data_IF_626753941809
#
_entry.id   IF_626753941809
#
_cell.length_a   1.000
_cell.length_b   1.000
_cell.length_c   1.000
_cell.angle_alpha   90.00
_cell.angle_beta   90.00
_cell.angle_gamma   90.00
#
_symmetry.space_group_name_H-M   'P 1'
#
loop_
_entity.id
_entity.type
_entity.pdbx_description
1 polymer ?
#
# COMPACT_ATOMS: atom_id res chain seq x y z
N UNK A 1 -9.66 -76.61 42.21
CA UNK A 1 -9.24 -75.91 42.84
C UNK A 1 -8.95 -74.54 41.98
N UNK A 2 -9.21 -74.32 40.90
CA UNK A 2 -8.78 -74.07 39.55
C UNK A 2 -9.14 -72.78 39.30
N UNK A 3 -10.41 -72.98 39.18
CA UNK A 3 -11.03 -71.64 38.21
C UNK A 3 -10.69 -70.16 38.48
N UNK A 4 -10.56 -70.25 39.90
CA UNK A 4 -10.56 -68.75 40.28
C UNK A 4 -9.17 -67.95 39.91
N UNK A 5 -8.54 -69.09 40.02
CA UNK A 5 -6.53 -68.72 38.90
C UNK A 5 -6.50 -68.68 37.81
N UNK A 6 -7.25 -69.59 37.30
CA UNK A 6 -7.80 -69.49 35.64
C UNK A 6 -8.04 -68.02 35.15
N UNK A 7 -9.37 -67.61 35.86
CA UNK A 7 -9.75 -66.39 35.37
C UNK A 7 -9.20 -65.45 35.93
N UNK A 8 -8.19 -65.23 37.42
CA UNK A 8 -7.48 -64.30 37.68
C UNK A 8 -6.21 -64.08 36.68
N UNK A 9 -5.68 -65.20 35.75
CA UNK A 9 -4.65 -65.15 35.10
C UNK A 9 -5.12 -64.58 33.75
N UNK A 10 -6.52 -64.91 33.24
CA UNK A 10 -7.24 -64.17 32.06
C UNK A 10 -7.36 -62.90 32.38
N UNK A 11 -7.97 -62.09 33.26
CA UNK A 11 -8.29 -60.84 34.21
C UNK A 11 -6.67 -60.04 33.75
N UNK A 12 -5.61 -60.41 34.38
CA UNK A 12 -4.31 -60.29 34.52
C UNK A 12 -3.98 -59.99 33.04
N UNK A 13 -4.01 -60.62 32.03
CA UNK A 13 -3.35 -60.63 30.56
C UNK A 13 -4.58 -59.96 30.14
N UNK A 14 -5.73 -59.96 30.06
CA UNK A 14 -6.25 -58.67 29.70
C UNK A 14 -6.31 -56.92 30.12
N UNK A 15 -5.76 -56.83 31.24
CA UNK A 15 -5.36 -55.76 31.42
C UNK A 15 -3.63 -55.86 31.09
N UNK A 16 -2.84 -56.28 30.85
CA UNK A 16 -1.77 -55.73 30.80
C UNK A 16 -1.87 -55.78 29.17
N UNK A 17 -2.31 -56.20 28.10
CA UNK A 17 -2.77 -55.81 26.39
C UNK A 17 -3.56 -54.36 27.10
N UNK A 18 -4.56 -54.03 27.21
CA UNK A 18 -5.00 -53.00 27.29
C UNK A 18 -3.46 -51.80 27.49
N UNK A 19 -2.66 -52.21 28.61
CA UNK A 19 -2.01 -51.29 28.93
C UNK A 19 -0.79 -51.09 27.78
N UNK A 20 -0.78 -52.31 27.15
CA UNK A 20 0.27 -52.46 25.62
C UNK A 20 -0.39 -51.59 24.91
N UNK A 21 -2.00 -51.80 24.63
CA UNK A 21 -2.47 -50.82 23.29
C UNK A 21 -2.11 -48.99 23.97
N UNK A 22 -2.33 -48.70 25.01
CA UNK A 22 -2.10 -47.47 25.68
C UNK A 22 -1.19 -46.67 25.38
N UNK A 23 -0.02 -47.67 26.00
CA UNK A 23 1.21 -47.01 25.46
C UNK A 23 1.44 -47.06 24.46
N UNK A 24 1.26 -48.17 23.14
CA UNK A 24 1.29 -47.68 22.05
C UNK A 24 0.81 -46.59 21.14
N UNK A 25 -0.45 -46.54 21.79
CA UNK A 25 -1.33 -45.59 21.73
C UNK A 25 -0.34 -43.98 21.49
N UNK A 26 -0.11 -43.84 22.99
CA UNK A 26 0.64 -42.48 23.47
C UNK A 26 1.72 -42.24 22.78
N UNK A 27 2.66 -43.47 22.44
CA UNK A 27 3.87 -43.22 21.80
C UNK A 27 3.57 -42.78 20.26
N UNK A 28 2.63 -43.45 19.45
CA UNK A 28 2.46 -43.30 18.22
C UNK A 28 1.90 -41.46 18.21
N UNK A 29 1.44 -40.87 19.10
CA UNK A 29 0.60 -40.04 19.34
C UNK A 29 1.53 -38.70 19.54
N UNK A 30 2.38 -39.20 20.48
CA UNK A 30 3.72 -38.48 20.96
C UNK A 30 4.96 -38.46 19.43
N UNK A 31 4.70 -39.32 18.76
CA UNK A 31 5.92 -39.40 17.53
C UNK A 31 5.11 -38.39 16.36
N UNK A 32 3.73 -38.13 16.27
CA UNK A 32 3.03 -37.62 15.37
C UNK A 32 2.75 -36.54 15.60
N UNK A 33 2.83 -35.76 16.56
CA UNK A 33 2.99 -34.81 17.16
C UNK A 33 4.06 -33.89 16.95
N UNK A 34 5.31 -34.95 17.16
CA UNK A 34 6.83 -34.08 16.96
C UNK A 34 7.38 -33.78 15.83
N UNK A 35 6.72 -34.84 15.02
CA UNK A 35 6.85 -34.42 13.47
C UNK A 35 5.76 -33.62 12.42
N UNK A 36 4.78 -33.19 13.19
CA UNK A 36 3.77 -32.02 12.40
C UNK A 36 4.10 -30.90 13.33
N UNK A 37 4.04 -30.35 14.71
CA UNK A 37 4.59 -29.57 15.10
C UNK A 37 5.18 -28.54 14.17
N UNK A 38 6.57 -28.87 13.54
CA UNK A 38 7.59 -28.29 13.15
C UNK A 38 7.00 -27.60 11.81
N UNK A 39 5.90 -28.64 11.17
CA UNK A 39 5.66 -28.33 9.97
C UNK A 39 4.97 -26.76 10.06
N UNK A 40 3.76 -27.45 11.15
CA UNK A 40 2.91 -25.55 11.63
C UNK A 40 3.53 -24.48 11.95
N UNK A 41 4.55 -24.59 12.38
CA UNK A 41 5.62 -23.68 13.08
C UNK A 41 6.48 -22.86 11.22
N UNK A 42 6.92 -23.68 10.70
CA UNK A 42 7.16 -23.06 9.38
C UNK A 42 6.53 -22.77 8.40
N UNK A 43 4.68 -22.82 8.60
CA UNK A 43 3.56 -22.18 7.67
C UNK A 43 3.62 -20.96 8.74
N UNK A 44 3.58 -20.98 9.33
CA UNK A 44 3.02 -19.67 10.56
C UNK A 44 4.25 -18.77 10.17
N UNK A 45 5.29 -19.30 10.31
CA UNK A 45 6.47 -18.10 10.01
C UNK A 45 6.57 -17.81 8.45
N UNK A 46 6.13 -18.62 7.34
CA UNK A 46 5.66 -18.13 5.66
C UNK A 46 4.82 -17.38 5.93
N UNK A 47 3.56 -17.73 6.46
CA UNK A 47 2.86 -16.56 6.20
C UNK A 47 2.95 -15.21 6.80
N UNK A 48 3.82 -15.09 8.38
CA UNK A 48 4.18 -13.84 8.66
C UNK A 48 5.10 -12.96 7.67
N UNK A 49 5.86 -13.82 6.60
CA UNK A 49 6.66 -13.49 5.80
C UNK A 49 6.33 -12.87 4.60
N UNK A 50 5.16 -13.39 3.98
CA UNK A 50 4.67 -13.15 3.03
C UNK A 50 3.47 -12.01 3.19
N UNK A 51 2.53 -11.53 4.47
CA UNK A 51 2.20 -10.17 5.16
C UNK A 51 3.27 -9.17 5.35
N UNK A 52 4.38 -9.58 5.55
CA UNK A 52 5.38 -8.61 5.61
C UNK A 52 6.02 -7.66 3.85
N UNK A 53 6.04 -8.67 3.05
CA UNK A 53 5.93 -8.51 1.86
C UNK A 53 4.88 -7.54 1.25
N UNK A 54 3.79 -8.01 1.60
CA UNK A 54 2.10 -7.12 1.25
C UNK A 54 2.49 -5.65 1.66
N UNK A 55 2.79 -5.77 3.34
CA UNK A 55 2.89 -4.30 3.93
C UNK A 55 4.44 -3.77 3.31
N UNK A 56 5.66 -3.94 2.54
CA UNK A 56 6.16 -3.42 1.72
C UNK A 56 5.83 -3.01 0.50
N UNK A 57 5.14 -3.50 -0.31
CA UNK A 57 3.98 -3.46 -1.32
C UNK A 57 3.25 -1.96 -0.97
N UNK A 58 2.52 -2.27 0.14
CA UNK A 58 1.64 -1.15 0.18
C UNK A 58 2.87 0.21 0.63
N UNK A 59 3.99 -0.04 1.35
CA UNK A 59 4.93 1.39 1.37
C UNK A 59 5.56 1.92 -0.07
N UNK A 60 5.36 1.08 -0.83
CA UNK A 60 5.92 1.51 -2.23
C UNK A 60 5.12 2.28 -2.97
N UNK A 61 3.69 1.59 -2.61
CA UNK A 61 2.20 2.86 -3.53
C UNK A 61 2.22 3.99 -2.70
N UNK A 62 2.81 3.89 -0.82
CA UNK A 62 2.30 5.03 -0.63
C UNK A 62 3.84 6.51 -0.94
N UNK A 63 4.51 5.59 -0.99
CA UNK A 63 6.16 5.96 -1.57
C UNK A 63 5.73 7.06 -3.47
N UNK A 64 5.42 6.28 -4.19
CA UNK A 64 4.78 6.62 -5.30
C UNK A 64 3.78 7.75 -5.13
N UNK A 65 2.49 7.61 -4.29
CA UNK A 65 1.25 8.35 -4.63
C UNK A 65 2.06 9.49 -3.64
N UNK A 66 2.95 10.12 -2.79
CA UNK A 66 3.55 11.22 -2.02
C UNK A 66 4.40 11.80 -3.05
N UNK A 67 5.01 11.19 -4.05
CA UNK A 67 5.88 12.12 -5.05
C UNK A 67 5.06 12.36 -6.47
N UNK A 68 3.84 11.53 -6.71
CA UNK A 68 2.90 11.58 -7.30
C UNK A 68 1.97 13.30 -6.82
N UNK A 69 1.51 13.31 -5.60
CA UNK A 69 1.09 14.42 -5.02
C UNK A 69 1.91 15.47 -4.92
N UNK A 70 3.34 15.27 -4.90
CA UNK A 70 4.28 16.42 -5.14
C UNK A 70 4.38 17.06 -6.36
N UNK A 71 4.28 16.35 -7.04
CA UNK A 71 4.12 17.01 -8.81
C UNK A 71 3.31 18.20 -9.21
N UNK A 72 2.26 17.09 -8.53
CA UNK A 72 0.33 17.65 -9.25
C UNK A 72 1.11 19.05 -8.29
N UNK A 73 0.90 19.15 -7.05
CA UNK A 73 1.12 20.41 -5.96
C UNK A 73 1.99 21.15 -6.94
N UNK A 74 3.14 20.61 -7.09
CA UNK A 74 3.91 21.77 -8.01
C UNK A 74 3.41 22.64 -9.01
N UNK A 75 2.80 21.74 -9.91
CA UNK A 75 1.89 22.15 -11.14
C UNK A 75 0.80 22.99 -10.73
N UNK A 76 0.07 22.75 -9.61
CA UNK A 76 -1.16 23.59 -9.71
C UNK A 76 -0.26 25.06 -8.35
N UNK A 77 0.93 24.70 -8.18
CA UNK A 77 1.71 26.07 -7.49
C UNK A 77 1.84 27.20 -8.76
N UNK A 78 2.61 26.49 -9.82
CA UNK A 78 2.72 27.47 -10.92
C UNK A 78 1.62 28.11 -11.60
N UNK A 79 0.49 27.49 -11.72
CA UNK A 79 -0.75 27.30 -12.35
C UNK A 79 -1.61 28.54 -11.06
N UNK A 80 -1.79 28.47 -10.16
CA UNK A 80 -2.05 29.86 -9.16
C UNK A 80 -0.80 30.81 -9.47
N UNK A 81 0.23 31.02 -9.82
CA UNK A 81 1.20 31.79 -9.98
C UNK A 81 1.01 32.50 -11.04
N UNK A 82 0.75 32.00 -12.45
CA UNK A 82 0.60 32.32 -13.34
C UNK A 82 -1.05 33.23 -13.28
N UNK A 83 -1.80 32.83 -12.70
CA UNK A 83 -3.76 33.49 -12.57
C UNK A 83 -2.94 34.51 -11.77
N UNK A 84 -2.76 34.36 -10.74
CA UNK A 84 -1.63 35.93 -9.58
C UNK A 84 -1.78 37.25 -10.76
N UNK A 85 -0.66 37.03 -11.69
CA UNK A 85 -0.10 37.21 -12.79
C UNK A 85 -0.58 38.21 -13.56
N UNK A 86 -1.80 37.23 -14.33
CA UNK A 86 -2.93 37.67 -15.57
C UNK A 86 -3.56 38.64 -14.09
N UNK A 87 -4.03 38.68 -12.93
CA UNK A 87 -4.98 39.04 -12.22
C UNK A 87 -4.41 40.44 -12.05
N UNK A 88 -2.92 40.24 -11.23
CA UNK A 88 -2.41 41.86 -11.31
C UNK A 88 -2.33 42.84 -12.26
N UNK A 89 -2.23 42.26 -13.43
CA UNK A 89 -1.69 42.96 -14.76
C UNK A 89 -4.04 43.63 -14.94
N UNK A 90 -4.26 42.85 -15.12
CA UNK A 90 -5.82 43.09 -15.57
C UNK A 90 -6.26 43.93 -14.54
N UNK A 91 -6.19 44.00 -13.22
CA UNK A 91 -6.75 45.06 -12.00
C UNK A 91 -5.99 46.29 -12.28
N UNK A 92 -4.81 46.46 -13.01
CA UNK A 92 -4.43 47.36 -13.33
C UNK A 92 -4.68 48.30 -14.58
N UNK A 93 -5.13 47.78 -15.27
CA UNK A 93 -5.70 47.67 -16.96
C UNK A 93 -7.11 48.36 -16.64
N UNK A 94 -8.03 47.85 -16.05
CA UNK A 94 -9.42 47.92 -15.57
C UNK A 94 -9.23 49.29 -14.73
N UNK A 95 -8.18 49.64 -13.80
CA UNK A 95 -8.27 51.21 -13.49
C UNK A 95 -8.05 52.16 -14.05
N UNK A 96 -7.46 51.97 -15.36
CA UNK A 96 -7.45 53.17 -16.07
C UNK A 96 -7.03 52.83 -17.37
N UNK A 97 -8.24 52.09 -18.28
CA UNK A 97 -7.75 51.50 -19.82
C UNK A 97 -6.93 52.25 -20.46
N UNK A 98 -7.77 53.30 -20.82
CA UNK A 98 -7.26 54.46 -22.11
C UNK A 98 -5.53 54.67 -21.52
N UNK A 99 -5.19 55.17 -20.30
CA UNK A 99 -4.14 55.43 -20.27
C UNK A 99 -3.03 53.99 -20.32
N UNK A 100 -3.58 52.85 -19.82
CA UNK A 100 -2.85 51.30 -20.18
C UNK A 100 -2.83 51.19 -21.57
N UNK A 101 -3.49 51.31 -22.45
CA UNK A 101 -3.58 51.07 -23.74
C UNK A 101 -2.83 52.24 -24.79
N UNK A 102 -2.96 53.52 -24.27
CA UNK A 102 -2.09 54.78 -24.81
C UNK A 102 -0.43 54.14 -24.84
N UNK A 103 -0.19 53.30 -23.68
CA UNK A 103 1.06 53.53 -23.41
C UNK A 103 1.44 51.66 -24.58
N UNK A 104 2.39 51.88 -25.24
CA UNK A 104 3.09 50.67 -26.80
C UNK A 104 3.47 50.05 -25.46
N UNK A 105 4.03 50.20 -24.71
CA UNK A 105 5.08 49.13 -23.71
C UNK A 105 4.00 48.19 -23.03
N UNK A 106 2.79 48.48 -22.47
CA UNK A 106 1.70 47.86 -21.79
C UNK A 106 0.62 47.11 -22.67
N UNK A 107 0.60 47.62 -24.27
CA UNK A 107 -0.18 47.19 -25.14
C UNK A 107 0.46 45.81 -25.70
N UNK A 108 1.65 45.90 -26.23
CA UNK A 108 2.76 44.92 -26.32
C UNK A 108 2.59 44.09 -25.27
N UNK A 109 2.69 44.31 -24.23
CA UNK A 109 2.62 42.81 -23.42
C UNK A 109 1.29 42.30 -23.20
N UNK A 110 0.12 42.67 -23.32
CA UNK A 110 -0.83 42.51 -23.63
C UNK A 110 -1.33 41.48 -24.61
N UNK A 111 -0.61 42.08 -26.24
CA UNK A 111 -0.38 41.07 -27.37
C UNK A 111 0.03 40.12 -26.75
N UNK A 112 1.03 40.30 -26.25
CA UNK A 112 2.74 39.33 -26.25
C UNK A 112 1.95 37.91 -25.62
N UNK A 113 1.44 38.42 -24.17
CA UNK A 113 0.35 37.54 -23.10
C UNK A 113 -0.29 36.98 -23.71
N UNK A 114 -0.96 37.17 -24.49
CA UNK A 114 -2.44 36.44 -25.49
C UNK A 114 -1.82 35.48 -26.37
N UNK A 115 -0.84 35.69 -26.59
CA UNK A 115 -0.25 34.82 -27.65
C UNK A 115 0.85 33.56 -27.27
N UNK A 116 1.51 34.09 -26.04
CA UNK A 116 2.52 33.26 -25.88
C UNK A 116 2.43 32.53 -23.98
N UNK A 117 1.67 33.17 -23.03
CA UNK A 117 1.86 33.29 -21.84
C UNK A 117 -0.03 31.72 -22.03
N UNK A 118 -0.67 32.03 -23.12
CA UNK A 118 -1.63 30.66 -23.53
C UNK A 118 -1.30 29.54 -23.60
N UNK A 119 -0.23 30.02 -24.42
CA UNK A 119 0.56 28.25 -24.82
C UNK A 119 1.37 27.47 -23.69
N UNK A 120 2.18 28.16 -22.15
CA UNK A 120 2.60 28.28 -22.06
C UNK A 120 1.81 27.41 -20.88
N UNK A 121 0.47 28.44 -19.91
CA UNK A 121 -0.63 27.64 -19.45
C UNK A 121 -1.30 26.79 -20.14
N UNK A 122 -1.63 26.03 -21.45
CA UNK A 122 -1.52 24.82 -21.96
C UNK A 122 -0.57 24.05 -21.94
N UNK A 123 0.57 24.23 -21.98
CA UNK A 123 1.71 23.21 -21.73
C UNK A 123 1.67 22.61 -20.22
N UNK A 124 1.38 23.52 -19.60
CA UNK A 124 1.37 23.38 -17.75
C UNK A 124 0.31 22.30 -17.72
N UNK A 125 -0.61 22.47 -18.46
CA UNK A 125 -2.05 21.46 -18.55
C UNK A 125 -2.25 20.53 -19.26
N UNK A 126 -1.50 20.59 -19.95
CA UNK A 126 -1.47 18.95 -21.16
C UNK A 126 -0.57 18.19 -20.83
N UNK A 127 0.69 18.49 -20.01
CA UNK A 127 1.65 17.41 -19.58
C UNK A 127 0.95 16.77 -18.48
N UNK A 128 -0.42 16.97 -17.92
CA UNK A 128 -1.15 15.82 -17.85
C UNK A 128 -1.66 15.07 -18.63
N UNK A 129 -2.66 15.80 -19.90
CA UNK A 129 -3.18 14.85 -20.92
C UNK A 129 -2.74 14.09 -22.05
N UNK A 130 -0.79 13.85 -21.90
CA UNK A 130 0.00 13.46 -22.53
C UNK A 130 0.46 11.69 -21.82
N UNK A 131 -0.07 11.93 -20.12
CA UNK A 131 0.30 10.38 -19.95
C UNK A 131 -1.22 9.64 -19.94
#
# INVERSE_FOLDING_TARGET
MNLNETYFNSLCLQVVQIMKYHITLVVNVSFFFTYICPLAEAEVYTSIADLGQLLHTDWEVLKVLNTYLAVEEERLRNLRWLKGQYEKLYTVAMQDEESFLTNPVNAFLLVKRLSEDWETAGRIIEAETSR
#
